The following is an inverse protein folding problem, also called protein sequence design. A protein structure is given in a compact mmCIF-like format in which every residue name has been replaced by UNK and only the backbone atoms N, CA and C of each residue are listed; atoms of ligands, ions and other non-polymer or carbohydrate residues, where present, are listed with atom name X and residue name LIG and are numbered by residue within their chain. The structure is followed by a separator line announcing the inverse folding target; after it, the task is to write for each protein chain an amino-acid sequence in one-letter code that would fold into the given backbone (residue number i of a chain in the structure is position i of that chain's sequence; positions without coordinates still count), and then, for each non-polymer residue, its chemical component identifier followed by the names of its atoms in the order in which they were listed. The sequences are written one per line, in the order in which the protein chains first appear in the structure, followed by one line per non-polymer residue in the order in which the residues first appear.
data_IF_590693377127
#
_entry.id   IF_590693377127
#
_cell.length_a   1.000
_cell.length_b   1.000
_cell.length_c   1.000
_cell.angle_alpha   90.00
_cell.angle_beta   90.00
_cell.angle_gamma   90.00
#
_symmetry.space_group_name_H-M   'P 1'
#
loop_
_entity.id
_entity.type
_entity.pdbx_description
1 polymer ?
#
# COMPACT_ATOMS: atom_id res chain seq x y z
N UNK A 1 -109.10 -54.84 -81.71
CA UNK A 1 -108.46 -54.57 -82.94
C UNK A 1 -107.57 -53.28 -82.98
N UNK A 2 -105.97 -53.30 -81.74
CA UNK A 2 -104.77 -53.65 -82.74
C UNK A 2 -103.77 -54.11 -81.36
N UNK A 3 -103.11 -55.19 -81.30
CA UNK A 3 -101.78 -55.16 -80.16
C UNK A 3 -100.87 -55.15 -81.30
N UNK A 4 -99.82 -54.24 -80.67
CA UNK A 4 -98.86 -53.44 -81.29
C UNK A 4 -97.55 -53.68 -79.43
N UNK A 5 -96.77 -54.82 -79.61
CA UNK A 5 -95.99 -55.06 -78.78
C UNK A 5 -94.82 -53.97 -79.01
N UNK A 6 -94.19 -53.39 -77.94
CA UNK A 6 -92.47 -53.11 -78.68
C UNK A 6 -91.94 -53.25 -76.97
N UNK A 7 -90.50 -53.52 -77.32
CA UNK A 7 -89.35 -53.70 -76.49
C UNK A 7 -89.16 -52.98 -75.27
N UNK A 8 -88.30 -52.93 -74.50
CA UNK A 8 -88.03 -52.76 -73.38
C UNK A 8 -86.12 -52.23 -73.90
N UNK A 9 -85.75 -51.09 -73.11
CA UNK A 9 -84.46 -51.53 -73.38
C UNK A 9 -83.43 -50.89 -71.63
N UNK A 10 -83.13 -51.57 -70.95
CA UNK A 10 -82.43 -51.66 -69.76
C UNK A 10 -81.04 -50.66 -69.42
N UNK A 11 -81.24 -50.18 -68.30
CA UNK A 11 -79.94 -49.67 -67.69
C UNK A 11 -78.46 -48.90 -68.64
N UNK A 12 -78.90 -47.53 -68.18
CA UNK A 12 -76.79 -46.89 -68.18
C UNK A 12 -76.87 -46.08 -66.67
N UNK A 13 -77.54 -46.34 -66.15
CA UNK A 13 -77.44 -44.80 -64.51
C UNK A 13 -76.71 -45.46 -63.80
N UNK A 14 -76.68 -47.19 -63.51
CA UNK A 14 -75.75 -47.60 -62.22
C UNK A 14 -74.64 -47.65 -62.81
N UNK A 15 -73.89 -47.91 -63.48
CA UNK A 15 -72.52 -48.36 -64.03
C UNK A 15 -71.41 -46.76 -63.65
N UNK A 16 -71.72 -45.65 -64.18
CA UNK A 16 -71.72 -44.29 -64.11
C UNK A 16 -71.62 -43.83 -62.32
N UNK A 17 -72.63 -44.12 -62.33
CA UNK A 17 -72.29 -43.59 -60.34
C UNK A 17 -71.55 -44.66 -59.55
N UNK A 18 -71.42 -46.07 -60.19
CA UNK A 18 -70.31 -47.13 -59.27
C UNK A 18 -68.90 -46.51 -60.15
N UNK A 19 -68.53 -45.95 -61.00
CA UNK A 19 -67.06 -45.30 -61.34
C UNK A 19 -67.03 -44.16 -60.42
N UNK A 20 -68.03 -43.50 -60.62
CA UNK A 20 -68.08 -42.08 -59.57
C UNK A 20 -67.56 -42.29 -58.06
N UNK A 21 -68.75 -43.21 -57.44
CA UNK A 21 -68.20 -43.77 -56.27
C UNK A 21 -66.66 -44.33 -55.58
N UNK A 22 -66.76 -45.34 -56.77
CA UNK A 22 -64.67 -45.52 -56.77
C UNK A 22 -64.08 -44.92 -56.99
N UNK A 23 -64.04 -43.46 -57.35
CA UNK A 23 -63.03 -42.20 -57.31
C UNK A 23 -63.52 -41.53 -56.73
N UNK A 24 -64.58 -41.30 -55.75
CA UNK A 24 -64.43 -40.63 -54.47
C UNK A 24 -64.01 -41.34 -53.39
N UNK A 25 -64.15 -43.36 -53.25
CA UNK A 25 -63.82 -43.98 -52.79
C UNK A 25 -61.85 -43.27 -52.57
N UNK A 26 -61.72 -44.00 -53.51
CA UNK A 26 -60.03 -43.40 -53.94
C UNK A 26 -59.53 -42.52 -53.64
N UNK A 27 -60.32 -40.78 -53.63
CA UNK A 27 -60.21 -39.79 -52.80
C UNK A 27 -60.07 -39.06 -51.72
N UNK A 28 -61.13 -40.05 -50.71
CA UNK A 28 -61.25 -40.40 -49.73
C UNK A 28 -59.83 -41.14 -48.91
N UNK A 29 -59.85 -42.31 -49.72
CA UNK A 29 -58.24 -42.94 -48.99
C UNK A 29 -57.15 -42.10 -49.26
N UNK A 30 -56.98 -41.25 -50.47
CA UNK A 30 -56.02 -40.56 -50.69
C UNK A 30 -55.76 -39.38 -49.43
N UNK A 31 -56.99 -38.98 -49.48
CA UNK A 31 -56.95 -37.40 -48.44
C UNK A 31 -57.01 -38.82 -46.72
N UNK A 32 -57.22 -39.68 -46.56
CA UNK A 32 -57.11 -40.24 -45.34
C UNK A 32 -55.40 -40.68 -45.47
N UNK A 33 -54.72 -41.00 -46.08
CA UNK A 33 -53.50 -40.88 -46.06
C UNK A 33 -52.68 -39.81 -46.00
N UNK A 34 -53.06 -38.71 -46.42
CA UNK A 34 -52.59 -37.13 -46.05
C UNK A 34 -52.85 -36.90 -44.95
N UNK A 35 -53.76 -36.76 -44.51
CA UNK A 35 -54.49 -37.00 -43.20
C UNK A 35 -53.38 -37.57 -41.78
N UNK A 36 -53.22 -38.56 -42.39
CA UNK A 36 -52.13 -39.83 -41.13
C UNK A 36 -50.95 -39.27 -40.60
N UNK A 37 -50.06 -37.83 -41.29
CA UNK A 37 -49.03 -37.49 -39.92
C UNK A 37 -49.75 -36.35 -39.24
N UNK A 38 -50.75 -35.45 -39.50
CA UNK A 38 -51.37 -35.22 -38.41
C UNK A 38 -51.46 -35.68 -37.29
N UNK A 39 -51.81 -36.60 -36.84
CA UNK A 39 -51.49 -37.02 -35.08
C UNK A 39 -50.01 -36.81 -34.97
N UNK A 40 -49.12 -36.95 -35.53
CA UNK A 40 -47.73 -37.33 -35.20
C UNK A 40 -47.52 -35.62 -35.11
N UNK A 41 -47.76 -34.50 -36.01
CA UNK A 41 -47.54 -32.93 -35.77
C UNK A 41 -48.30 -32.87 -34.42
N UNK A 42 -49.70 -33.07 -34.12
CA UNK A 42 -50.20 -32.54 -32.89
C UNK A 42 -49.57 -33.17 -32.11
N UNK A 43 -48.81 -34.01 -31.91
CA UNK A 43 -47.80 -34.47 -30.39
C UNK A 43 -46.61 -33.86 -30.40
N UNK A 44 -46.11 -33.58 -31.97
CA UNK A 44 -44.57 -32.63 -31.57
C UNK A 44 -45.08 -31.09 -31.57
N UNK A 45 -46.05 -30.65 -31.80
CA UNK A 45 -46.66 -29.35 -31.46
C UNK A 45 -46.50 -29.20 -29.80
N UNK A 46 -46.95 -30.62 -29.22
CA UNK A 46 -47.29 -30.32 -27.77
C UNK A 46 -46.15 -30.38 -27.12
N UNK A 47 -45.43 -31.38 -27.44
CA UNK A 47 -43.33 -31.17 -27.08
C UNK A 47 -42.96 -30.14 -26.91
N UNK A 48 -42.94 -29.54 -28.49
CA UNK A 48 -42.51 -28.06 -28.94
C UNK A 48 -43.40 -26.68 -27.97
N UNK A 49 -44.21 -27.11 -27.45
CA UNK A 49 -44.95 -26.33 -26.54
C UNK A 49 -44.72 -26.66 -24.88
N UNK A 50 -44.47 -27.63 -24.83
CA UNK A 50 -43.49 -28.21 -23.35
C UNK A 50 -41.86 -27.39 -23.22
N UNK A 51 -41.44 -27.60 -24.14
CA UNK A 51 -39.88 -27.03 -24.28
C UNK A 51 -40.07 -25.74 -24.41
N UNK A 52 -40.81 -24.98 -24.93
CA UNK A 52 -40.85 -23.55 -24.84
C UNK A 52 -41.33 -22.90 -23.41
N UNK A 53 -41.93 -23.45 -22.77
CA UNK A 53 -42.38 -23.51 -21.10
C UNK A 53 -41.21 -23.48 -20.66
N UNK A 54 -40.58 -24.54 -20.51
CA UNK A 54 -39.30 -24.91 -19.96
C UNK A 54 -38.31 -24.23 -20.30
N UNK A 55 -37.92 -23.55 -21.19
CA UNK A 55 -36.68 -22.78 -21.96
C UNK A 55 -37.32 -21.07 -21.07
N UNK A 56 -38.68 -20.91 -20.93
CA UNK A 56 -39.28 -19.47 -20.70
C UNK A 56 -38.71 -19.69 -19.16
N UNK A 57 -39.11 -21.22 -18.18
CA UNK A 57 -38.77 -20.73 -16.99
C UNK A 57 -36.95 -20.84 -16.90
N UNK A 58 -36.64 -21.61 -17.40
CA UNK A 58 -35.20 -21.15 -17.39
C UNK A 58 -34.24 -20.27 -17.72
N UNK A 59 -35.00 -19.26 -18.82
CA UNK A 59 -34.35 -17.71 -19.02
C UNK A 59 -34.70 -16.92 -18.00
N UNK A 60 -36.10 -16.99 -16.94
CA UNK A 60 -36.29 -16.29 -16.08
C UNK A 60 -35.49 -16.61 -14.99
N UNK A 61 -35.00 -17.55 -14.89
CA UNK A 61 -34.01 -18.09 -13.71
C UNK A 61 -32.68 -17.74 -13.74
N UNK A 62 -32.42 -17.59 -15.34
CA UNK A 62 -31.31 -16.64 -15.99
C UNK A 62 -30.48 -15.23 -15.44
N UNK A 63 -32.40 -14.63 -15.94
CA UNK A 63 -32.50 -13.46 -15.91
C UNK A 63 -32.12 -12.46 -14.17
N UNK A 64 -32.88 -13.65 -13.27
CA UNK A 64 -32.87 -13.06 -11.95
C UNK A 64 -31.14 -13.38 -11.10
N UNK A 65 -30.81 -14.24 -12.12
CA UNK A 65 -29.29 -14.37 -11.66
C UNK A 65 -28.36 -13.30 -12.12
N UNK A 66 -28.89 -13.14 -13.02
CA UNK A 66 -27.90 -12.26 -13.60
C UNK A 66 -28.08 -10.99 -13.07
N UNK A 67 -29.43 -10.12 -12.63
CA UNK A 67 -29.58 -9.25 -11.75
C UNK A 67 -29.16 -9.04 -10.59
N UNK A 68 -29.00 -10.26 -9.56
CA UNK A 68 -28.45 -10.20 -8.47
C UNK A 68 -27.09 -10.13 -8.65
N UNK A 69 -25.94 -10.73 -9.69
CA UNK A 69 -25.22 -10.66 -9.88
C UNK A 69 -24.77 -9.06 -10.40
N UNK A 70 -25.48 -8.60 -11.25
CA UNK A 70 -25.22 -7.16 -11.74
C UNK A 70 -25.19 -6.05 -10.43
N UNK A 71 -26.10 -6.69 -9.40
CA UNK A 71 -26.14 -6.11 -8.02
C UNK A 71 -24.80 -6.15 -7.29
N UNK A 72 -24.52 -7.49 -7.16
CA UNK A 72 -23.03 -7.95 -5.97
C UNK A 72 -21.71 -7.09 -7.46
N UNK A 73 -21.95 -7.01 -8.18
CA UNK A 73 -20.95 -6.09 -8.86
C UNK A 73 -20.98 -4.80 -8.63
N UNK A 74 -22.03 -3.93 -8.81
CA UNK A 74 -22.44 -2.52 -8.00
C UNK A 74 -21.79 -2.35 -6.72
N UNK A 75 -22.03 -3.31 -5.78
CA UNK A 75 -21.67 -3.29 -4.90
C UNK A 75 -19.75 -3.27 -4.46
N UNK A 76 -19.58 -4.25 -5.15
CA UNK A 76 -17.91 -4.08 -5.42
C UNK A 76 -17.09 -3.26 -6.17
N UNK A 77 -17.11 -2.84 -6.93
CA UNK A 77 -16.96 -1.67 -7.57
C UNK A 77 -17.11 -0.39 -6.65
N UNK A 78 -18.29 -0.24 -6.09
CA UNK A 78 -18.13 0.83 -4.78
C UNK A 78 -17.02 0.63 -3.79
N UNK A 79 -17.31 -0.72 -3.20
CA UNK A 79 -16.40 -0.61 -2.09
C UNK A 79 -14.66 -0.65 -2.87
N UNK A 80 -14.37 -0.98 -4.18
CA UNK A 80 -12.41 -1.06 -4.37
C UNK A 80 -12.64 0.36 -4.62
N UNK A 81 -13.58 1.31 -5.21
CA UNK A 81 -13.22 2.92 -5.06
C UNK A 81 -13.31 3.23 -3.77
N UNK A 82 -13.82 3.10 -2.96
CA UNK A 82 -13.72 3.38 -1.35
C UNK A 82 -11.82 3.11 -1.06
N UNK A 83 -11.47 1.95 -1.21
CA UNK A 83 -10.14 1.25 -0.93
C UNK A 83 -9.37 2.17 -1.38
N UNK A 84 -9.47 2.55 -2.94
CA UNK A 84 -8.38 2.94 -3.60
C UNK A 84 -8.09 4.78 -3.49
N UNK A 85 -9.73 5.39 -2.66
CA UNK A 85 -9.79 6.54 -2.18
C UNK A 85 -8.82 6.35 -0.81
N UNK A 86 -9.02 5.62 -0.02
CA UNK A 86 -8.25 5.42 1.80
C UNK A 86 -6.88 4.78 1.08
N UNK A 87 -6.08 4.29 0.36
CA UNK A 87 -5.06 3.65 -0.31
C UNK A 87 -4.60 5.27 -0.53
N UNK A 88 -4.93 5.97 -1.36
CA UNK A 88 -4.56 7.33 -1.84
C UNK A 88 -4.23 7.92 -0.39
N UNK A 89 -5.22 8.17 0.24
CA UNK A 89 -4.86 9.03 1.82
C UNK A 89 -3.94 8.19 2.72
N UNK A 90 -3.78 7.06 2.95
CA UNK A 90 -2.46 6.71 3.42
C UNK A 90 -1.59 6.72 2.90
N UNK A 91 -1.08 6.98 1.99
CA UNK A 91 0.05 7.53 1.34
C UNK A 91 1.02 8.62 1.74
N UNK A 92 -0.05 9.79 1.59
CA UNK A 92 -0.25 11.02 1.50
C UNK A 92 -0.06 11.23 3.48
N UNK A 93 -0.82 10.44 4.08
CA UNK A 93 -0.54 10.79 5.20
C UNK A 93 1.22 9.94 5.66
N UNK A 94 1.26 8.61 4.84
CA UNK A 94 2.69 8.16 5.44
C UNK A 94 3.66 9.48 4.66
N UNK A 95 3.38 10.18 3.89
CA UNK A 95 4.38 11.36 3.26
C UNK A 95 4.34 12.38 3.71
N UNK A 96 3.45 12.70 4.81
CA UNK A 96 3.69 13.58 6.06
C UNK A 96 4.36 13.53 7.28
N UNK A 97 3.94 12.32 7.63
CA UNK A 97 4.86 11.47 8.73
C UNK A 97 6.22 11.41 8.51
N UNK A 98 6.57 11.30 7.24
CA UNK A 98 8.10 11.23 6.86
C UNK A 98 8.54 12.44 6.81
N UNK A 99 8.08 13.52 6.32
CA UNK A 99 8.43 15.19 6.42
C UNK A 99 8.14 15.63 8.02
N UNK A 100 7.24 15.33 8.78
CA UNK A 100 7.04 15.63 10.32
C UNK A 100 8.33 14.96 11.20
N UNK A 101 8.59 13.43 10.60
CA UNK A 101 9.87 13.19 11.93
C UNK A 101 11.25 14.23 10.87
N UNK A 102 11.49 14.15 9.63
CA UNK A 102 12.56 15.31 9.13
C UNK A 102 12.71 16.07 9.87
N UNK A 103 11.22 17.22 9.38
CA UNK A 103 11.14 18.57 10.07
C UNK A 103 11.94 18.44 11.84
N UNK A 104 11.16 17.44 12.26
CA UNK A 104 11.47 17.08 14.08
C UNK A 104 12.96 17.10 14.06
N UNK A 105 13.77 16.29 13.59
CA UNK A 105 15.22 15.99 13.23
C UNK A 105 15.89 16.85 13.35
N UNK A 106 15.31 18.27 12.26
CA UNK A 106 15.94 19.37 11.77
C UNK A 106 15.88 20.46 13.11
N UNK A 107 14.61 20.48 13.72
CA UNK A 107 13.98 21.42 14.99
C UNK A 107 14.89 21.03 15.97
N UNK A 108 15.51 19.17 16.49
CA UNK A 108 16.33 18.90 17.43
C UNK A 108 17.58 19.14 17.50
N UNK A 109 18.16 19.07 16.07
CA UNK A 109 19.63 19.62 16.00
C UNK A 109 19.73 20.91 16.17
N UNK A 110 19.00 21.67 14.97
CA UNK A 110 18.67 23.27 15.65
C UNK A 110 18.29 24.01 17.31
N UNK A 111 17.98 22.69 18.05
CA UNK A 111 18.12 23.53 19.21
C UNK A 111 19.77 23.46 20.27
N UNK A 112 20.59 22.31 19.01
CA UNK A 112 21.68 21.74 19.79
C UNK A 112 22.81 22.43 18.94
N UNK A 113 22.07 23.51 17.77
CA UNK A 113 23.28 24.70 16.81
C UNK A 113 24.40 24.82 18.13
N UNK A 114 24.11 25.32 19.27
CA UNK A 114 25.42 26.31 19.77
C UNK A 114 25.89 25.04 21.26
N UNK A 115 25.53 24.05 21.25
CA UNK A 115 25.34 23.24 22.53
C UNK A 115 26.96 22.33 21.72
N UNK A 116 28.02 22.19 22.51
CA UNK A 116 29.27 21.53 22.50
C UNK A 116 29.15 20.08 23.52
N UNK A 117 29.10 19.25 22.64
CA UNK A 117 29.15 17.78 24.01
C UNK A 117 31.23 17.79 24.30
N UNK A 118 31.24 17.35 25.30
CA UNK A 118 32.82 17.63 25.59
C UNK A 118 32.73 15.87 26.44
N UNK A 119 33.62 14.97 25.91
CA UNK A 119 33.83 13.63 26.15
C UNK A 119 35.37 13.58 27.17
N UNK A 120 35.12 12.35 27.69
CA UNK A 120 36.66 11.70 28.36
C UNK A 120 37.21 12.73 29.79
N UNK A 121 36.61 13.38 29.90
CA UNK A 121 36.99 13.96 31.48
C UNK A 121 36.24 13.01 32.51
N UNK A 122 37.16 12.96 33.01
CA UNK A 122 37.07 11.81 34.52
C UNK A 122 36.26 12.40 35.89
N UNK A 123 35.03 11.84 35.87
CA UNK A 123 34.33 12.93 37.23
C UNK A 123 34.89 12.54 38.21
N UNK A 124 34.94 14.06 38.76
CA UNK A 124 35.24 13.99 40.22
C UNK A 124 34.72 14.15 41.56
N UNK A 125 34.36 14.13 42.58
CA UNK A 125 33.37 14.36 43.93
C UNK A 125 33.05 15.53 43.82
N UNK A 126 33.99 16.95 43.50
CA UNK A 126 34.13 18.48 44.00
C UNK A 126 34.61 19.18 43.03
N UNK A 127 34.04 18.86 41.43
CA UNK A 127 34.14 19.37 40.57
C UNK A 127 33.65 20.69 40.04
N UNK A 128 34.37 21.58 39.38
CA UNK A 128 33.35 22.84 38.92
C UNK A 128 33.69 22.73 37.39
N UNK A 129 32.17 22.88 36.30
CA UNK A 129 32.88 22.34 35.12
C UNK A 129 33.12 24.08 34.76
N UNK A 130 33.04 24.73 35.32
CA UNK A 130 33.88 26.17 34.53
C UNK A 130 35.04 26.45 34.33
N UNK A 131 35.64 25.75 35.52
CA UNK A 131 37.05 25.23 35.68
C UNK A 131 37.57 24.46 34.72
N UNK A 132 37.25 23.40 34.79
CA UNK A 132 37.52 22.54 33.37
C UNK A 132 37.69 23.16 32.15
N UNK A 133 36.48 23.80 32.07
CA UNK A 133 36.02 24.79 30.43
C UNK A 133 37.41 25.76 30.62
N UNK A 134 37.92 26.34 31.65
CA UNK A 134 38.91 27.61 31.95
C UNK A 134 40.33 26.79 31.20
N UNK A 135 40.34 25.32 31.88
CA UNK A 135 41.84 24.74 31.71
C UNK A 135 41.92 24.44 30.28
N UNK A 136 40.39 23.94 29.24
CA UNK A 136 40.42 23.50 28.39
C UNK A 136 40.96 24.62 27.17
N UNK A 137 40.26 25.58 27.22
CA UNK A 137 40.48 26.84 26.79
C UNK A 137 41.55 27.16 26.85
N UNK A 138 42.33 27.14 27.92
CA UNK A 138 43.79 27.95 27.84
C UNK A 138 44.64 27.06 27.35
N UNK A 139 44.47 25.38 27.30
CA UNK A 139 45.64 24.62 26.54
C UNK A 139 45.08 25.30 24.75
N UNK A 140 43.61 24.86 24.67
CA UNK A 140 43.43 25.20 23.00
C UNK A 140 43.69 26.94 23.01
N UNK A 141 43.94 27.75 23.27
CA UNK A 141 44.30 28.76 23.03
C UNK A 141 43.34 29.49 22.62
N UNK A 142 42.02 29.20 23.07
CA UNK A 142 40.99 29.70 22.88
C UNK A 142 40.19 30.32 23.92
N UNK A 143 39.40 31.66 23.94
CA UNK A 143 38.91 32.59 24.88
C UNK A 143 37.13 32.33 25.47
N UNK A 144 36.83 31.68 26.03
CA UNK A 144 35.47 31.65 26.24
C UNK A 144 35.25 32.20 27.92
N UNK A 145 34.60 33.19 27.84
CA UNK A 145 34.48 33.58 28.89
C UNK A 145 32.91 32.92 30.10
N UNK A 146 32.89 33.31 31.62
CA UNK A 146 31.88 32.62 32.10
C UNK A 146 30.33 33.05 31.97
N UNK A 147 30.53 34.68 30.99
CA UNK A 147 28.93 34.84 30.38
C UNK A 147 28.84 34.68 29.16
N UNK A 148 29.90 33.87 28.28
CA UNK A 148 29.35 33.52 27.44
C UNK A 148 28.87 32.14 27.20
N UNK A 149 28.60 31.42 28.62
CA UNK A 149 28.01 29.54 29.05
C UNK A 149 26.76 30.46 29.08
N UNK A 150 25.83 29.75 28.63
CA UNK A 150 24.56 30.10 29.24
C UNK A 150 24.18 28.80 29.68
N UNK A 151 24.65 27.51 29.84
CA UNK A 151 24.43 26.54 30.70
C UNK A 151 25.46 25.33 30.53
N UNK A 152 25.25 24.59 31.62
CA UNK A 152 26.55 23.60 31.52
C UNK A 152 26.10 22.52 32.46
N UNK A 153 26.34 21.21 32.21
CA UNK A 153 26.20 20.06 33.36
C UNK A 153 26.55 18.87 32.64
N UNK A 154 26.76 17.65 33.41
CA UNK A 154 27.27 16.35 32.90
C UNK A 154 25.60 15.82 32.43
N UNK A 155 25.95 14.94 31.48
CA UNK A 155 24.77 14.00 31.00
C UNK A 155 24.54 12.51 31.27
N UNK A 156 23.61 12.22 31.95
CA UNK A 156 23.19 11.21 32.26
C UNK A 156 23.93 10.33 31.02
N UNK A 157 24.75 9.24 31.74
CA UNK A 157 24.80 8.18 30.89
C UNK A 157 24.53 6.79 31.03
N UNK A 158 23.79 5.73 30.05
CA UNK A 158 23.17 4.65 30.85
C UNK A 158 24.58 3.61 31.04
N UNK A 159 25.71 3.96 30.30
CA UNK A 159 26.66 2.87 31.01
C UNK A 159 27.52 3.98 32.19
N UNK A 160 27.39 2.74 33.79
CA UNK A 160 27.91 3.01 34.41
C UNK A 160 29.19 3.37 34.21
N UNK A 161 29.73 4.23 33.67
CA UNK A 161 31.17 4.55 33.02
C UNK A 161 31.83 6.12 33.99
N UNK A 162 32.98 6.28 34.13
CA UNK A 162 33.31 7.04 34.92
C UNK A 162 33.80 8.34 34.38
N UNK A 163 33.07 8.24 33.16
CA UNK A 163 33.60 9.57 32.03
C UNK A 163 31.97 10.50 31.32
N UNK A 164 30.96 10.40 32.04
CA UNK A 164 29.75 10.75 31.86
C UNK A 164 30.17 12.22 30.97
N UNK A 165 29.55 12.62 30.36
CA UNK A 165 29.92 13.55 29.21
C UNK A 165 29.24 14.89 28.93
N UNK A 166 30.07 16.30 29.26
CA UNK A 166 29.82 17.84 28.94
C UNK A 166 29.26 18.41 28.73
N UNK A 167 28.06 18.59 28.51
CA UNK A 167 27.23 19.43 27.63
C UNK A 167 27.73 20.99 28.17
N UNK A 168 27.61 21.80 27.14
CA UNK A 168 28.09 22.67 27.11
C UNK A 168 27.30 23.66 26.09
N UNK A 169 26.48 24.52 26.73
CA UNK A 169 25.55 25.68 25.66
C UNK A 169 25.94 27.10 25.38
N UNK A 170 26.74 27.86 24.70
CA UNK A 170 26.70 29.00 24.43
C UNK A 170 26.19 29.66 24.22
N UNK A 171 26.10 31.22 24.34
CA UNK A 171 25.27 32.31 23.87
C UNK A 171 25.17 32.48 22.77
N UNK A 172 26.56 32.23 21.73
CA UNK A 172 26.65 32.47 20.52
C UNK A 172 27.27 31.47 19.62
N UNK A 173 26.84 31.43 18.22
CA UNK A 173 27.74 30.30 17.75
C UNK A 173 28.49 30.60 17.15
N UNK A 174 28.97 31.65 16.70
CA UNK A 174 30.55 32.05 16.42
C UNK A 174 31.39 31.54 17.38
N UNK A 175 31.43 32.04 18.67
CA UNK A 175 31.92 31.15 19.62
C UNK A 175 32.16 29.60 19.60
N UNK A 176 31.08 29.25 19.58
CA UNK A 176 30.97 27.74 19.86
C UNK A 176 32.13 27.06 18.41
N UNK A 177 31.69 27.55 17.50
CA UNK A 177 32.25 27.01 16.03
C UNK A 177 33.93 27.30 15.92
N UNK A 178 33.85 28.61 16.64
CA UNK A 178 36.00 28.71 16.95
C UNK A 178 36.51 28.00 18.03
N UNK A 179 35.46 27.68 19.23
CA UNK A 179 36.05 26.34 20.16
C UNK A 179 36.10 25.27 19.66
N UNK A 180 35.53 24.99 18.81
CA UNK A 180 35.03 23.50 18.35
C UNK A 180 36.51 23.51 17.23
N UNK A 181 36.63 24.53 16.52
CA UNK A 181 37.57 24.85 15.92
C UNK A 181 39.28 24.23 16.16
N UNK A 182 39.08 25.42 17.02
CA UNK A 182 40.80 25.61 17.68
C UNK A 182 40.89 23.97 18.56
N UNK A 183 39.74 23.31 19.12
CA UNK A 183 39.85 21.64 19.61
C UNK A 183 40.19 20.75 18.49
N UNK A 184 40.25 20.67 17.81
CA UNK A 184 40.26 20.41 16.35
C UNK A 184 41.55 20.61 15.98
N UNK A 185 42.23 21.87 16.03
CA UNK A 185 43.09 22.37 15.23
C UNK A 185 44.83 21.90 16.53
N UNK A 186 44.01 21.91 17.65
CA UNK A 186 45.69 21.28 18.91
C UNK A 186 46.00 19.91 18.48
N UNK A 187 45.62 19.03 17.82
CA UNK A 187 45.65 17.64 18.02
C UNK A 187 45.64 17.02 19.07
N UNK A 188 44.56 17.08 19.69
CA UNK A 188 44.32 16.19 20.63
C UNK A 188 44.54 16.56 22.05
N UNK A 189 43.61 16.60 22.83
CA UNK A 189 43.74 16.99 24.37
C UNK A 189 43.78 15.55 25.25
N UNK A 190 44.64 16.02 26.15
CA UNK A 190 44.60 14.56 27.60
C UNK A 190 44.12 15.20 28.43
N UNK A 191 43.51 14.26 29.52
CA UNK A 191 43.25 14.20 30.84
C UNK A 191 44.52 14.82 31.66
N UNK A 192 45.53 14.22 31.70
CA UNK A 192 47.06 15.06 32.10
C UNK A 192 46.89 16.93 31.64
N UNK A 193 46.28 17.43 30.62
CA UNK A 193 46.81 18.52 30.41
C UNK A 193 45.24 19.13 31.37
N UNK A 194 44.14 18.62 31.70
CA UNK A 194 43.40 19.16 32.53
C UNK A 194 44.11 19.20 33.88
N UNK A 195 45.05 18.47 34.67
CA UNK A 195 45.24 18.09 35.92
C UNK A 195 44.60 16.92 36.40
N UNK A 196 44.32 15.94 35.89
CA UNK A 196 43.73 14.48 36.50
C UNK A 196 45.21 13.56 36.22
N UNK A 197 45.17 12.86 36.97
CA UNK A 197 46.26 11.30 36.71
C UNK A 197 45.72 10.59 35.62
N UNK A 198 46.76 9.54 34.90
CA UNK A 198 45.81 8.31 34.14
C UNK A 198 46.36 8.92 32.22
N UNK A 199 45.70 7.79 31.69
CA UNK A 199 45.72 7.86 30.56
C UNK A 199 44.74 7.95 29.71
N UNK A 200 44.47 9.36 29.27
CA UNK A 200 43.37 10.00 28.73
C UNK A 200 42.71 10.56 27.82
N UNK A 201 42.09 10.24 26.41
CA UNK A 201 41.83 11.67 25.90
C UNK A 201 40.61 12.64 25.84
N UNK A 202 40.40 13.65 26.14
CA UNK A 202 39.53 14.84 25.88
C UNK A 202 38.96 15.07 24.87
N UNK A 203 37.88 14.42 24.03
CA UNK A 203 37.31 15.36 22.72
C UNK A 203 36.38 15.91 22.83
N UNK A 204 36.19 17.36 22.04
CA UNK A 204 35.87 18.72 22.05
C UNK A 204 34.69 18.39 20.74
N UNK A 205 33.39 18.01 20.79
CA UNK A 205 32.60 17.78 19.15
C UNK A 205 31.21 18.68 19.02
N UNK A 206 30.36 18.75 18.22
CA UNK A 206 29.59 19.00 18.50
C UNK A 206 28.41 18.40 18.99
N UNK A 207 27.80 18.98 19.77
CA UNK A 207 26.43 18.37 20.13
C UNK A 207 25.21 17.92 18.82
N UNK A 208 25.48 16.62 18.33
CA UNK A 208 24.59 16.03 17.79
C UNK A 208 23.31 15.36 18.31
N UNK A 209 22.10 15.11 17.67
CA UNK A 209 21.19 14.30 17.82
C UNK A 209 21.57 12.88 18.35
N UNK A 210 21.29 11.98 18.66
CA UNK A 210 21.31 10.75 18.60
C UNK A 210 21.24 9.91 16.61
N UNK A 211 20.11 10.69 16.61
CA UNK A 211 20.18 10.12 14.41
C UNK A 211 21.59 10.45 14.29
N UNK A 212 22.04 11.64 13.82
CA UNK A 212 23.15 12.41 13.28
C UNK A 212 24.23 11.43 13.55
N UNK A 213 24.45 10.94 15.36
CA UNK A 213 25.45 10.66 16.11
C UNK A 213 25.65 9.18 15.31
N UNK A 214 24.81 8.35 14.97
CA UNK A 214 24.23 7.16 14.10
C UNK A 214 24.60 7.62 13.01
N UNK A 215 24.42 8.20 12.17
CA UNK A 215 24.83 8.83 10.80
C UNK A 215 26.24 8.66 10.84
N UNK A 216 26.79 9.57 11.14
CA UNK A 216 28.16 10.30 11.50
C UNK A 216 28.92 8.67 12.14
N UNK A 217 29.04 7.86 12.25
CA UNK A 217 29.74 6.59 12.68
C UNK A 217 29.23 5.91 11.90
N UNK A 218 27.84 5.64 11.17
CA UNK A 218 28.19 4.74 9.88
C UNK A 218 28.91 5.20 8.43
N UNK A 219 28.65 6.68 8.27
CA UNK A 219 29.54 7.28 7.53
C UNK A 219 31.72 6.88 7.87
N UNK A 220 31.76 7.37 8.84
CA UNK A 220 33.43 6.96 9.18
C UNK A 220 33.16 5.61 8.89
N UNK A 221 32.33 4.70 9.69
CA UNK A 221 33.16 3.20 9.27
C UNK A 221 32.87 2.78 7.77
N UNK A 222 32.43 3.02 6.88
CA UNK A 222 32.75 3.66 5.61
C UNK A 222 33.17 3.91 4.85
N UNK A 223 33.82 5.22 5.90
CA UNK A 223 35.51 5.70 5.40
C UNK A 223 36.78 4.95 5.05
N UNK A 224 36.26 4.63 6.39
CA UNK A 224 37.84 3.66 7.37
C UNK A 224 37.48 2.50 6.31
N UNK A 225 36.58 1.46 6.09
CA UNK A 225 36.76 0.55 5.00
C UNK A 225 37.45 0.94 3.37
N UNK A 226 36.63 1.73 3.07
CA UNK A 226 36.52 1.89 1.87
C UNK A 226 38.68 2.46 1.46
N UNK A 227 39.25 3.28 2.74
CA UNK A 227 40.75 3.68 2.57
C UNK A 227 41.70 2.53 3.15
N UNK A 228 41.24 1.19 3.10
CA UNK A 228 41.97 0.05 3.85
C UNK A 228 41.90 -0.57 2.27
N UNK A 229 41.10 -0.44 0.96
CA UNK A 229 41.58 -0.99 0.01
C UNK A 229 41.90 -0.48 -1.60
N UNK A 230 42.32 0.67 -1.11
CA UNK A 230 43.20 2.16 -1.70
C UNK A 230 44.61 2.08 -1.32
#
# INVERSE_FOLDING_TARGET
MECKTAQSPVAPTNLQLLKQLSELRSTLDTIMKQLSPLATLVEDVKLIKQDVSDLKDSVNFAQKTADDSISKIGSLVTRVSHIEAQTNSLDNLKMDMAKLKEDLQDKEQWARANNVEIKGVPLSKSENLYDIVAKITKNIKCTIRKEDINYIARVPSLKSDSSKSIIMALNNRYTKEEFVAAARQHKGLSILDLGYNGEGKVFINDHLTLHNKALLKKVKKKKSSLSTYG
#
